data_IF_428612735278
#
_entry.id   IF_428612735278
#
_cell.length_a   1.000
_cell.length_b   1.000
_cell.length_c   1.000
_cell.angle_alpha   90.00
_cell.angle_beta   90.00
_cell.angle_gamma   90.00
#
_symmetry.space_group_name_H-M   'P 1'
#
loop_
_entity.id
_entity.type
_entity.pdbx_description
1 polymer ?
#
# COMPACT_ATOMS: atom_id res chain seq x y z
N UNK A 1 9.62 30.72 -15.40
CA UNK A 1 10.42 29.96 -14.73
C UNK A 1 10.38 29.34 -13.65
N UNK A 2 9.53 29.91 -12.89
CA UNK A 2 9.63 29.62 -11.41
C UNK A 2 8.83 28.24 -11.12
N UNK A 3 7.58 28.17 -11.69
CA UNK A 3 6.43 27.27 -11.85
C UNK A 3 7.06 26.01 -11.80
N UNK A 4 8.25 25.39 -13.09
CA UNK A 4 8.86 24.54 -13.36
C UNK A 4 9.61 24.16 -12.36
N UNK A 5 10.25 24.97 -11.73
CA UNK A 5 11.39 24.55 -10.43
C UNK A 5 10.52 23.99 -9.32
N UNK A 6 9.04 24.96 -8.97
CA UNK A 6 8.22 24.01 -8.38
C UNK A 6 8.00 22.66 -8.38
N UNK A 7 7.21 22.10 -9.80
CA UNK A 7 6.69 20.91 -10.00
C UNK A 7 7.67 19.91 -9.93
N UNK A 8 9.20 20.37 -10.12
CA UNK A 8 10.25 19.52 -10.21
C UNK A 8 11.20 19.17 -8.38
N UNK A 9 10.65 19.98 -7.75
CA UNK A 9 10.55 20.02 -6.45
C UNK A 9 9.52 19.20 -5.29
N UNK A 10 8.70 19.13 -6.18
CA UNK A 10 7.22 18.43 -5.24
C UNK A 10 7.84 16.50 -5.42
N UNK A 11 8.81 16.42 -6.71
CA UNK A 11 9.39 15.16 -7.13
C UNK A 11 10.06 14.28 -6.43
N UNK A 12 11.00 15.83 -5.53
CA UNK A 12 12.14 15.14 -4.51
C UNK A 12 11.89 14.96 -3.00
N UNK A 13 10.71 15.34 -3.17
CA UNK A 13 9.96 15.50 -1.59
C UNK A 13 9.81 13.90 -0.75
N UNK A 14 9.32 12.59 -1.61
CA UNK A 14 9.60 11.66 -0.63
C UNK A 14 10.75 10.96 -0.53
N UNK A 15 11.40 10.86 -1.73
CA UNK A 15 13.48 11.32 -1.32
C UNK A 15 13.78 11.90 -0.31
N UNK A 16 13.74 13.10 -0.15
CA UNK A 16 14.39 13.92 1.00
C UNK A 16 13.32 13.26 2.38
N UNK A 17 12.13 13.09 2.50
CA UNK A 17 11.74 12.40 4.10
C UNK A 17 12.33 11.11 3.74
N UNK A 18 12.63 9.78 2.91
CA UNK A 18 13.06 8.91 3.48
C UNK A 18 14.47 9.15 4.07
N UNK A 19 15.39 10.02 3.04
CA UNK A 19 16.37 9.82 3.83
C UNK A 19 16.67 10.94 5.60
N UNK A 20 15.99 11.87 5.55
CA UNK A 20 15.74 12.51 6.76
C UNK A 20 14.92 11.24 7.67
N UNK A 21 14.05 10.21 7.80
CA UNK A 21 13.81 9.37 8.38
C UNK A 21 14.82 8.15 8.37
N UNK A 22 15.47 7.76 7.66
CA UNK A 22 16.55 7.20 8.03
C UNK A 22 17.99 7.53 8.48
N UNK A 23 18.45 8.95 8.52
CA UNK A 23 19.03 9.90 9.25
C UNK A 23 18.45 9.52 10.69
N UNK A 24 17.61 10.21 10.97
CA UNK A 24 16.87 10.43 12.41
C UNK A 24 15.68 9.10 12.50
N UNK A 25 16.29 7.76 12.52
CA UNK A 25 15.49 6.54 12.87
C UNK A 25 15.84 6.67 14.54
N UNK A 26 16.72 7.12 15.50
CA UNK A 26 16.76 6.92 16.65
C UNK A 26 15.41 7.48 16.84
N UNK A 27 15.46 8.98 16.63
CA UNK A 27 14.09 9.84 17.21
C UNK A 27 12.85 9.13 17.16
N UNK A 28 12.32 8.79 15.63
CA UNK A 28 11.68 8.28 14.89
C UNK A 28 11.18 7.11 15.41
N UNK A 29 11.91 6.32 15.89
CA UNK A 29 11.65 4.94 16.24
C UNK A 29 10.55 5.09 16.83
N UNK A 30 10.59 5.60 18.48
CA UNK A 30 9.62 5.80 19.74
C UNK A 30 8.11 6.47 19.14
N UNK A 31 8.24 6.92 17.87
CA UNK A 31 6.98 7.16 17.51
C UNK A 31 6.15 6.64 16.74
N UNK A 32 6.43 5.05 16.43
CA UNK A 32 5.64 4.11 15.70
C UNK A 32 4.60 4.10 15.68
N UNK A 33 3.68 4.40 17.27
CA UNK A 33 2.53 4.43 17.37
C UNK A 33 1.68 5.35 16.34
N UNK A 34 2.33 6.06 16.27
CA UNK A 34 1.19 7.44 15.11
C UNK A 34 1.53 6.78 13.87
N UNK A 35 2.21 5.80 13.45
CA UNK A 35 1.87 4.99 12.16
C UNK A 35 0.53 4.91 11.67
N UNK A 36 -0.68 4.36 12.27
CA UNK A 36 -1.64 3.86 12.05
C UNK A 36 -2.53 5.04 11.77
N UNK A 37 -2.64 5.81 12.73
CA UNK A 37 -3.31 7.27 12.85
C UNK A 37 -2.88 8.43 11.56
N UNK A 38 -1.42 8.27 10.91
CA UNK A 38 -1.31 8.86 9.28
C UNK A 38 -1.54 8.24 8.40
N UNK A 39 -1.64 6.87 8.59
CA UNK A 39 -2.28 6.09 7.26
C UNK A 39 -3.69 6.17 7.42
N UNK A 40 -4.57 6.08 8.33
CA UNK A 40 -5.91 6.12 8.80
C UNK A 40 -6.27 8.04 7.74
N UNK A 41 -5.71 8.76 8.43
CA UNK A 41 -5.43 10.01 7.51
C UNK A 41 -5.38 10.24 6.19
N UNK A 42 -4.65 9.65 5.53
CA UNK A 42 -3.81 9.42 4.50
C UNK A 42 -5.37 8.79 3.43
N UNK A 43 -5.72 7.40 3.92
CA UNK A 43 -7.11 6.65 3.54
C UNK A 43 -8.34 7.84 3.91
N UNK A 44 -8.42 8.59 4.53
CA UNK A 44 -9.48 9.25 4.84
C UNK A 44 -9.72 10.28 3.51
N UNK A 45 -8.48 11.12 3.50
CA UNK A 45 -8.33 12.28 2.64
C UNK A 45 -8.38 11.36 0.72
N UNK A 46 -7.58 10.23 0.92
CA UNK A 46 -7.41 9.67 -0.76
C UNK A 46 -9.05 9.33 -0.53
N UNK A 47 -10.25 8.63 -0.23
CA UNK A 47 -11.53 8.55 -0.03
C UNK A 47 -12.14 9.81 -0.30
N UNK A 48 -12.18 10.97 0.40
CA UNK A 48 -12.60 12.55 0.20
C UNK A 48 -12.19 13.18 -1.25
N UNK A 49 -10.97 12.89 -1.80
CA UNK A 49 -10.52 13.36 -2.86
C UNK A 49 -11.02 12.61 -4.07
N UNK A 50 -11.88 11.27 -4.27
CA UNK A 50 -12.22 10.11 -4.94
C UNK A 50 -13.28 10.96 -5.41
N UNK A 51 -13.67 10.67 -6.77
CA UNK A 51 -14.62 10.95 -7.35
C UNK A 51 -15.45 9.65 -7.84
N UNK A 52 -16.97 9.38 -6.84
CA UNK A 52 -17.28 8.18 -6.83
C UNK A 52 -18.04 7.77 -8.23
N UNK A 53 -18.10 8.22 -9.43
CA UNK A 53 -18.37 8.10 -10.54
C UNK A 53 -16.94 7.35 -11.67
N UNK A 54 -15.79 7.45 -11.30
CA UNK A 54 -14.97 6.97 -11.13
C UNK A 54 -14.73 5.24 -10.81
N UNK A 55 -15.45 4.53 -9.93
CA UNK A 55 -15.64 3.60 -9.39
C UNK A 55 -15.99 2.65 -10.28
N UNK A 56 -16.49 2.64 -11.77
CA UNK A 56 -16.76 1.57 -12.43
C UNK A 56 -15.38 0.20 -12.94
N UNK A 57 -15.71 -0.75 -11.87
CA UNK A 57 -14.74 -1.69 -12.32
C UNK A 57 -14.11 -2.01 -13.62
N UNK A 58 -13.60 -1.51 -14.09
CA UNK A 58 -13.23 -2.04 -15.28
C UNK A 58 -12.37 -3.66 -15.29
N UNK A 59 -12.49 -4.57 -16.44
CA UNK A 59 -12.00 -6.16 -15.90
C UNK A 59 -10.39 -5.39 -16.22
N UNK A 60 -9.62 -5.05 -16.66
CA UNK A 60 -8.21 -4.44 -16.82
C UNK A 60 -7.68 -4.00 -15.23
N UNK A 61 -8.26 -3.70 -14.62
CA UNK A 61 -7.86 -3.25 -12.97
C UNK A 61 -7.40 -4.53 -12.55
N UNK A 62 -8.29 -5.59 -12.66
CA UNK A 62 -8.19 -7.41 -11.70
C UNK A 62 -6.86 -7.70 -12.69
N UNK A 63 -6.69 -7.62 -14.11
CA UNK A 63 -5.27 -7.97 -14.61
C UNK A 63 -4.21 -7.13 -14.17
N UNK A 64 -4.42 -5.58 -13.74
CA UNK A 64 -3.24 -5.39 -13.36
C UNK A 64 -2.95 -5.85 -11.61
N UNK A 65 -3.84 -5.87 -10.80
CA UNK A 65 -3.44 -6.85 -9.79
C UNK A 65 -3.44 -8.03 -9.78
N UNK A 66 -3.27 -8.83 -10.63
CA UNK A 66 -2.82 -9.88 -10.60
C UNK A 66 -1.59 -10.39 -11.41
N UNK A 67 -1.14 -9.26 -11.76
CA UNK A 67 0.22 -8.83 -12.44
C UNK A 67 0.85 -8.39 -10.96
N UNK A 68 0.31 -7.64 -10.12
CA UNK A 68 0.95 -7.12 -9.07
C UNK A 68 1.38 -8.10 -8.08
N UNK A 69 0.61 -8.92 -7.97
CA UNK A 69 0.81 -10.06 -7.16
C UNK A 69 1.77 -10.98 -8.01
N UNK A 70 1.57 -11.50 -9.00
CA UNK A 70 2.47 -12.45 -9.44
C UNK A 70 4.20 -11.99 -9.79
N UNK A 71 4.62 -10.34 -10.06
CA UNK A 71 5.85 -9.91 -9.89
C UNK A 71 6.06 -10.04 -8.48
N UNK A 72 4.84 -9.76 -7.21
CA UNK A 72 5.74 -9.82 -6.10
C UNK A 72 5.94 -11.47 -5.79
N UNK A 73 5.01 -12.10 -6.12
CA UNK A 73 5.73 -13.68 -5.52
C UNK A 73 6.44 -14.26 -6.74
N UNK A 74 6.74 -13.77 -7.61
CA UNK A 74 7.76 -14.22 -8.67
C UNK A 74 9.00 -14.00 -7.55
N UNK A 75 9.46 -12.33 -7.57
CA UNK A 75 10.57 -12.20 -6.82
C UNK A 75 10.31 -12.64 -4.87
N UNK A 76 9.07 -12.97 -4.56
CA UNK A 76 9.41 -13.92 -3.27
C UNK A 76 10.37 -15.66 -3.62
N UNK A 77 9.54 -16.10 -4.57
CA UNK A 77 10.03 -17.54 -4.49
C UNK A 77 11.75 -17.42 -5.36
N UNK A 78 12.06 -16.01 -6.05
CA UNK A 78 13.78 -16.21 -6.21
C UNK A 78 14.40 -15.62 -4.95
N UNK A 79 13.95 -14.64 -4.24
CA UNK A 79 14.94 -14.43 -3.07
C UNK A 79 14.42 -15.16 -1.57
N UNK A 80 14.12 -15.88 -1.33
CA UNK A 80 13.71 -17.21 -0.68
C UNK A 80 14.32 -18.01 -0.67
N UNK A 81 15.54 -18.28 -1.99
CA UNK A 81 16.02 -19.09 -2.45
C UNK A 81 17.60 -18.33 -1.14
N UNK A 82 17.76 -16.90 -0.81
CA UNK A 82 18.81 -16.41 0.06
C UNK A 82 18.46 -15.84 1.08
N UNK A 83 17.38 -15.37 1.78
CA UNK A 83 16.58 -15.00 2.81
C UNK A 83 15.10 -15.12 2.94
N UNK A 84 14.81 -15.99 3.72
CA UNK A 84 13.49 -15.14 3.73
C UNK A 84 12.56 -14.47 4.10
N UNK A 85 13.39 -13.99 5.34
CA UNK A 85 13.06 -12.41 6.14
C UNK A 85 12.75 -11.29 4.91
N UNK A 86 13.61 -11.51 4.16
CA UNK A 86 13.46 -10.63 3.49
C UNK A 86 12.84 -10.79 2.07
N UNK A 87 12.92 -11.91 1.69
CA UNK A 87 11.50 -11.94 1.21
C UNK A 87 10.36 -11.92 1.19
N UNK A 88 10.19 -12.07 2.66
CA UNK A 88 8.84 -11.73 3.32
C UNK A 88 8.06 -10.45 2.93
N UNK A 89 9.22 -9.81 3.69
CA UNK A 89 9.49 -8.56 3.91
C UNK A 89 9.26 -7.65 2.21
N UNK A 90 9.35 -7.77 1.32
CA UNK A 90 9.67 -7.59 -0.19
C UNK A 90 8.17 -8.15 -0.24
N UNK A 91 7.66 -9.15 -0.29
CA UNK A 91 5.86 -9.70 -0.52
C UNK A 91 4.91 -8.84 0.20
N UNK A 92 5.65 -8.49 1.57
CA UNK A 92 4.47 -8.07 2.37
C UNK A 92 4.68 -6.49 1.63
N UNK A 93 5.13 -5.79 0.57
CA UNK A 93 5.34 -4.65 -0.01
C UNK A 93 4.32 -4.19 -1.16
N UNK A 94 4.66 -5.85 -1.69
CA UNK A 94 3.54 -6.14 -3.15
C UNK A 94 2.57 -6.36 -2.53
N UNK A 95 2.11 -6.33 -1.56
CA UNK A 95 1.00 -7.18 -0.71
C UNK A 95 -0.07 -5.44 -0.23
N UNK A 96 1.20 -4.46 -0.05
CA UNK A 96 0.08 -3.23 0.09
C UNK A 96 -0.82 -2.64 -0.98
N UNK A 97 -1.99 -2.19 -0.64
CA UNK A 97 -2.62 -1.52 -1.86
C UNK A 97 -2.01 -0.75 -2.82
N UNK A 98 -2.39 -0.17 -3.65
CA UNK A 98 -1.89 0.80 -4.69
C UNK A 98 -1.82 1.85 -4.02
N UNK A 99 -0.92 2.51 -4.08
CA UNK A 99 -0.89 3.94 -3.37
C UNK A 99 -1.64 5.38 -3.54
N UNK A 100 -2.53 5.77 -2.65
CA UNK A 100 -3.32 6.69 -2.87
C UNK A 100 -3.19 8.09 -3.95
N UNK A 101 -1.83 8.32 -4.03
CA UNK A 101 -1.11 9.05 -4.97
C UNK A 101 -0.99 8.66 -6.18
N UNK A 102 -0.88 7.84 -6.61
CA UNK A 102 -1.17 7.33 -8.25
C UNK A 102 -2.02 8.21 -9.12
N UNK A 103 -3.33 8.49 -8.14
CA UNK A 103 -3.99 9.49 -9.14
C UNK A 103 -3.50 10.84 -9.79
N UNK A 104 -3.03 11.64 -8.81
CA UNK A 104 -2.43 12.75 -8.14
C UNK A 104 -0.63 12.45 -9.29
N UNK A 105 -0.28 11.28 -9.44
CA UNK A 105 0.79 11.14 -10.01
C UNK A 105 0.37 10.90 -11.46
N UNK A 106 -0.21 10.11 -11.71
CA UNK A 106 -0.98 10.18 -13.02
C UNK A 106 -1.49 11.40 -13.94
N UNK A 107 -2.25 12.65 -13.04
CA UNK A 107 -2.31 13.88 -13.69
C UNK A 107 -0.86 14.49 -13.69
N UNK A 108 0.32 14.34 -13.51
CA UNK A 108 1.68 14.88 -13.78
C UNK A 108 1.68 14.49 -14.86
N UNK A 109 1.52 13.21 -15.75
CA UNK A 109 2.05 12.37 -16.55
C UNK A 109 0.89 12.68 -17.72
N UNK A 110 -0.06 13.48 -17.73
CA UNK A 110 -1.16 13.95 -18.24
C UNK A 110 -2.12 12.56 -18.74
N UNK A 111 -2.16 11.40 -18.15
CA UNK A 111 -2.57 10.36 -17.89
C UNK A 111 -4.65 10.35 -17.54
N UNK A 112 -5.02 9.23 -17.39
CA UNK A 112 -6.31 9.08 -17.41
C UNK A 112 -6.50 8.91 -15.96
N UNK A 113 -6.39 9.91 -14.87
CA UNK A 113 -6.46 9.87 -13.49
C UNK A 113 -7.80 9.09 -13.05
N UNK A 114 -9.04 8.97 -13.48
CA UNK A 114 -10.17 7.90 -13.01
C UNK A 114 -9.71 6.71 -13.12
N UNK A 115 -8.85 6.19 -14.08
CA UNK A 115 -8.25 4.60 -14.75
C UNK A 115 -7.29 4.61 -13.23
N UNK A 116 -6.39 5.53 -13.04
CA UNK A 116 -5.75 5.19 -11.69
C UNK A 116 -6.21 5.20 -10.43
N UNK A 117 -7.70 5.72 -10.11
CA UNK A 117 -8.00 6.13 -8.98
C UNK A 117 -9.00 4.97 -8.76
N UNK A 118 -9.73 4.46 -10.11
CA UNK A 118 -10.14 3.34 -9.76
C UNK A 118 -9.56 1.75 -9.44
N UNK A 119 -8.58 1.64 -10.38
CA UNK A 119 -7.40 0.81 -9.98
C UNK A 119 -6.94 0.66 -7.90
N UNK A 120 -6.99 2.03 -7.77
CA UNK A 120 -6.58 2.40 -6.54
C UNK A 120 -7.92 1.75 -5.50
N UNK A 121 -9.06 1.95 -5.73
CA UNK A 121 -9.61 1.34 -5.35
C UNK A 121 -10.23 0.14 -4.71
N UNK A 122 -9.91 -0.80 -6.74
CA UNK A 122 -10.37 -2.40 -6.46
C UNK A 122 -9.26 -2.82 -5.54
N UNK A 123 -8.07 -2.41 -6.27
CA UNK A 123 -7.01 -2.87 -5.35
C UNK A 123 -6.97 -2.66 -3.93
N UNK A 124 -7.81 -1.68 -3.48
CA UNK A 124 -7.60 -1.26 -2.01
C UNK A 124 -8.79 -2.43 -1.22
N UNK A 125 -9.79 -2.43 -1.61
CA UNK A 125 -10.76 -4.10 -1.74
C UNK A 125 -10.42 -5.01 -1.44
N UNK A 126 -9.68 -5.68 -2.93
CA UNK A 126 -9.33 -6.84 -2.91
C UNK A 126 -7.99 -7.13 -2.07
N UNK A 127 -7.55 -6.15 -1.79
CA UNK A 127 -6.46 -6.57 -0.87
C UNK A 127 -6.91 -6.86 0.73
N UNK A 128 -7.82 -6.03 1.51
CA UNK A 128 -8.62 -6.64 2.47
C UNK A 128 -9.11 -7.67 2.40
N UNK A 129 -9.48 -8.57 1.48
CA UNK A 129 -9.96 -9.64 1.30
C UNK A 129 -8.74 -10.62 1.22
N UNK A 130 -7.72 -10.63 0.30
CA UNK A 130 -6.84 -11.33 0.20
C UNK A 130 -5.49 -11.58 1.55
N UNK A 131 -4.95 -10.27 1.67
CA UNK A 131 -3.95 -10.19 3.11
C UNK A 131 -4.49 -11.49 4.09
N UNK A 132 -5.62 -10.96 4.44
CA UNK A 132 -5.94 -12.18 6.12
C UNK A 132 -5.72 -13.42 5.60
N UNK A 133 -5.70 -13.81 4.27
CA UNK A 133 -5.62 -15.22 3.64
C UNK A 133 -4.40 -15.66 3.11
N UNK A 134 -3.34 -14.51 2.53
CA UNK A 134 -1.95 -15.00 2.04
C UNK A 134 -1.34 -14.77 3.30
N UNK A 135 -1.07 -13.72 4.22
CA UNK A 135 -0.09 -13.49 5.41
C UNK A 135 -0.03 -14.49 6.25
N UNK A 136 -0.91 -15.16 6.96
CA UNK A 136 -1.11 -16.52 7.56
C UNK A 136 -0.10 -18.09 7.06
N UNK A 137 -0.21 -17.72 5.36
CA UNK A 137 -0.02 -18.69 4.79
C UNK A 137 1.60 -18.59 4.75
N UNK A 138 2.28 -17.44 4.24
CA UNK A 138 3.44 -16.84 4.31
C UNK A 138 4.42 -17.44 5.55
N UNK A 139 3.46 -17.01 6.87
CA UNK A 139 4.01 -17.42 8.36
C UNK A 139 4.01 -18.28 8.81
N UNK A 140 5.02 -19.51 8.36
CA UNK A 140 5.50 -20.57 8.48
C UNK A 140 5.91 -20.87 9.90
N UNK A 141 6.14 -19.79 10.69
CA UNK A 141 7.14 -20.18 11.90
C UNK A 141 6.13 -19.59 12.95
N UNK A 142 4.89 -19.39 13.21
CA UNK A 142 3.75 -18.86 14.27
C UNK A 142 3.52 -20.30 14.49
N UNK A 143 3.62 -20.07 16.22
CA UNK A 143 3.06 -21.08 17.51
C UNK A 143 1.41 -21.15 17.12
N UNK A 144 0.77 -20.58 16.20
CA UNK A 144 -0.78 -19.99 16.38
C UNK A 144 -1.61 -20.85 15.07
N UNK A 145 -2.65 -21.20 15.29
CA UNK A 145 -3.14 -21.72 14.20
C UNK A 145 -3.47 -20.98 13.24
N UNK A 146 -3.88 -20.86 12.16
CA UNK A 146 -3.77 -20.25 11.06
C UNK A 146 -5.21 -19.32 10.61
N UNK A 147 -6.40 -19.90 11.34
CA UNK A 147 -7.69 -19.24 11.77
C UNK A 147 -7.33 -17.95 12.29
N UNK A 148 -6.89 -18.14 13.74
CA UNK A 148 -6.27 -17.16 14.53
C UNK A 148 -5.56 -16.00 14.01
N UNK A 149 -4.22 -16.19 13.69
CA UNK A 149 -3.81 -15.30 12.71
C UNK A 149 -4.26 -14.50 11.56
N UNK A 150 -5.27 -15.32 10.94
CA UNK A 150 -5.87 -14.85 9.85
C UNK A 150 -7.07 -13.80 10.46
N UNK A 151 -7.79 -14.18 11.75
CA UNK A 151 -8.76 -13.46 11.76
C UNK A 151 -7.86 -11.90 13.30
N UNK A 152 -6.25 -12.17 13.66
CA UNK A 152 -5.93 -10.87 13.99
C UNK A 152 -5.35 -10.23 12.52
N UNK A 153 -4.99 -10.51 11.34
CA UNK A 153 -4.66 -9.52 10.65
C UNK A 153 -6.18 -8.98 9.87
N UNK A 154 -7.17 -9.59 9.81
CA UNK A 154 -8.69 -9.01 9.19
C UNK A 154 -9.21 -8.18 9.97
N UNK A 155 -8.56 -8.42 11.67
CA UNK A 155 -8.88 -7.06 12.43
C UNK A 155 -8.09 -5.83 12.81
N UNK A 156 -6.98 -6.28 12.51
CA UNK A 156 -6.35 -5.33 12.04
C UNK A 156 -6.51 -3.98 11.08
N UNK A 157 -6.20 -4.98 9.58
CA UNK A 157 -6.69 -4.14 8.26
C UNK A 157 -8.14 -3.65 8.56
N UNK A 158 -9.00 -4.20 9.47
CA UNK A 158 -10.62 -3.68 9.23
C UNK A 158 -10.29 -2.31 10.42
N UNK A 159 -9.60 -2.41 11.57
CA UNK A 159 -9.13 -1.41 12.60
C UNK A 159 -8.89 0.03 11.79
N UNK A 160 -7.68 -0.43 10.68
CA UNK A 160 -7.20 0.35 9.73
C UNK A 160 -7.72 1.57 9.11
N UNK A 161 -8.91 0.50 8.71
CA UNK A 161 -9.75 1.25 7.58
C UNK A 161 -11.06 1.82 8.04
N UNK A 162 -11.57 1.61 9.48
CA UNK A 162 -12.63 2.14 10.38
C UNK A 162 -12.66 3.06 10.79
N UNK A 163 -11.25 3.24 11.35
CA UNK A 163 -10.77 4.28 12.01
C UNK A 163 -10.94 5.83 11.45
N UNK A 164 -10.90 5.76 10.33
CA UNK A 164 -10.92 6.91 9.26
C UNK A 164 -12.10 7.64 9.31
N UNK A 165 -13.18 6.61 9.30
CA UNK A 165 -14.84 6.38 9.05
C UNK A 165 -15.40 6.47 10.34
N UNK A 166 -14.75 6.47 11.54
CA UNK A 166 -15.70 7.33 13.18
C UNK A 166 -15.18 8.39 13.65
#
# INVERSE_FOLDING_TARGET
MLGSLWSRLKGFAPLFFIAVGLLSWRITAPYGWLAPWIISAMLFFAVLNMPPSAAAPRPKHLLLFVLQLAIGGTLYFILSAWDHVIATSLFMCFLAPAAAAAGAMTSLMDGDTGFATGYTIVTHGLICLVAPFLLPLLDSHSQLPFWTLSGQIALLVIRMVMLPIV
#
